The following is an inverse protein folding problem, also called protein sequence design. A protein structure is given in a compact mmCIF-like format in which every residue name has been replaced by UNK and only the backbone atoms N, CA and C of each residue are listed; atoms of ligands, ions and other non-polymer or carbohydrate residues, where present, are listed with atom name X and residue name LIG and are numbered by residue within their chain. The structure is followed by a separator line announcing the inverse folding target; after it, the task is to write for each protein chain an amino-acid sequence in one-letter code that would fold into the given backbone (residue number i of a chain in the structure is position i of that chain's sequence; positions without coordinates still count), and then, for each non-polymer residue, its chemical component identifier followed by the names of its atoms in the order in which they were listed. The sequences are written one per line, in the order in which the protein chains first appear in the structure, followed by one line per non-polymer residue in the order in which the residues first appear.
data_IF_406593890401
#
_entry.id   IF_406593890401
#
_cell.length_a   1.000
_cell.length_b   1.000
_cell.length_c   1.000
_cell.angle_alpha   90.00
_cell.angle_beta   90.00
_cell.angle_gamma   90.00
#
_symmetry.space_group_name_H-M   'P 1'
#
loop_
_entity.id
_entity.type
_entity.pdbx_description
1 polymer ?
#
# COMPACT_ATOMS: atom_id res chain seq x y z
N UNK A 1 -12.87 10.75 2.28
CA UNK A 1 -11.91 9.98 1.58
C UNK A 1 -12.14 8.42 1.04
N UNK A 2 -12.58 7.62 0.11
CA UNK A 2 -13.05 6.98 -0.43
C UNK A 2 -12.57 5.77 -0.41
N UNK A 3 -11.26 5.51 -0.13
CA UNK A 3 -9.64 4.71 -0.07
C UNK A 3 -10.15 3.72 1.51
N UNK A 4 -10.82 4.32 2.43
CA UNK A 4 -11.32 3.29 3.70
C UNK A 4 -12.50 3.85 3.94
N UNK A 5 -12.80 2.68 4.97
CA UNK A 5 -14.18 3.35 5.94
C UNK A 5 -14.58 4.46 6.28
N UNK A 6 -15.99 4.79 6.48
CA UNK A 6 -15.53 6.23 6.80
C UNK A 6 -15.30 6.63 8.29
N UNK A 7 -15.47 5.61 9.33
CA UNK A 7 -15.29 5.57 10.52
C UNK A 7 -13.03 5.67 10.37
N UNK A 8 -12.71 5.63 9.61
CA UNK A 8 -11.17 5.74 9.90
C UNK A 8 -11.49 7.30 8.77
N UNK A 9 -11.73 7.33 7.48
CA UNK A 9 -11.58 8.54 6.53
C UNK A 9 -12.38 9.30 7.23
N UNK A 10 -12.98 9.89 7.84
CA UNK A 10 -13.31 10.72 8.60
C UNK A 10 -12.53 11.84 9.47
N UNK A 11 -11.70 11.30 10.20
CA UNK A 11 -10.61 11.80 10.91
C UNK A 11 -9.37 11.78 10.95
N UNK A 12 -8.74 10.87 9.51
CA UNK A 12 -7.50 10.95 8.95
C UNK A 12 -6.94 12.29 8.63
N UNK A 13 -5.44 12.24 9.22
CA UNK A 13 -4.93 13.42 8.19
C UNK A 13 -4.90 13.09 7.42
N UNK A 14 -4.70 13.87 5.60
CA UNK A 14 -5.05 14.10 4.24
C UNK A 14 -3.56 14.61 4.23
N UNK A 15 -2.31 13.83 3.12
CA UNK A 15 -1.30 14.29 2.28
C UNK A 15 -1.44 13.83 1.30
N UNK A 16 -1.06 14.81 0.21
CA UNK A 16 -0.75 14.97 -1.11
C UNK A 16 0.82 14.27 -1.49
N UNK A 17 0.67 13.52 -2.58
CA UNK A 17 1.87 13.10 -3.02
C UNK A 17 3.14 13.92 -3.12
N UNK A 18 4.37 13.68 -3.12
CA UNK A 18 5.71 14.58 -3.47
C UNK A 18 5.49 14.57 -5.17
N UNK A 19 5.53 16.06 -5.81
CA UNK A 19 5.79 15.95 -6.59
C UNK A 19 6.84 15.65 -7.80
N UNK A 20 7.87 15.09 -6.73
CA UNK A 20 9.15 15.02 -7.52
C UNK A 20 9.58 13.27 -6.40
N UNK A 21 10.28 12.81 -7.64
CA UNK A 21 11.30 11.84 -6.47
C UNK A 21 11.49 12.10 -5.45
N UNK A 22 11.34 11.90 -4.25
CA UNK A 22 12.42 12.21 -2.91
C UNK A 22 11.89 13.41 -2.18
N UNK A 23 10.67 14.01 -3.09
CA UNK A 23 10.28 15.46 -2.07
C UNK A 23 9.20 15.03 -1.06
N UNK A 24 8.92 15.98 -0.24
CA UNK A 24 8.13 16.45 0.90
C UNK A 24 6.99 15.64 0.52
N UNK A 25 5.75 14.74 1.23
CA UNK A 25 4.47 15.40 1.62
C UNK A 25 4.07 16.24 2.09
N UNK A 26 2.69 16.79 1.19
CA UNK A 26 1.62 18.33 1.63
C UNK A 26 1.16 17.75 2.57
N UNK A 27 0.97 18.60 3.39
CA UNK A 27 -0.88 18.30 4.52
C UNK A 27 -1.57 19.03 3.92
N UNK A 28 -2.62 18.57 3.47
CA UNK A 28 -4.14 18.71 3.17
C UNK A 28 -4.90 19.27 3.94
N UNK A 29 -4.92 17.89 5.12
CA UNK A 29 -5.95 18.49 6.01
C UNK A 29 -4.99 17.89 7.36
N UNK A 30 -5.42 18.18 8.58
CA UNK A 30 -5.29 17.46 9.77
C UNK A 30 -5.78 16.24 10.35
N UNK A 31 -5.05 15.41 10.98
CA UNK A 31 -5.61 14.39 11.55
C UNK A 31 -5.73 13.82 13.33
N UNK A 32 -6.64 13.78 13.68
CA UNK A 32 -7.06 13.44 14.76
C UNK A 32 -6.77 11.64 15.49
N UNK A 33 -6.75 10.56 14.42
CA UNK A 33 -7.18 9.18 14.68
C UNK A 33 -5.87 8.75 14.37
N UNK A 34 -4.86 9.28 14.25
CA UNK A 34 -3.62 8.60 13.77
C UNK A 34 -3.55 7.65 12.26
N UNK A 35 -4.36 8.05 11.41
CA UNK A 35 -4.69 7.39 10.11
C UNK A 35 -4.13 8.54 8.91
N UNK A 36 -3.57 8.05 8.17
CA UNK A 36 -2.79 8.96 7.26
C UNK A 36 -3.35 8.73 5.87
N UNK A 37 -4.17 8.88 5.14
CA UNK A 37 -4.71 9.19 3.73
C UNK A 37 -4.18 9.56 2.58
N UNK A 38 -4.08 9.04 1.45
CA UNK A 38 -3.49 9.49 0.38
C UNK A 38 -4.18 9.48 -0.73
N UNK A 39 -4.53 10.89 -1.88
CA UNK A 39 -5.41 10.68 -2.82
C UNK A 39 -5.07 9.80 -4.07
N UNK A 40 -5.33 9.56 -5.01
CA UNK A 40 -5.25 9.04 -5.92
C UNK A 40 -3.67 8.74 -6.61
N UNK A 41 -3.14 8.15 -6.60
CA UNK A 41 -1.58 7.98 -7.47
C UNK A 41 -1.57 8.25 -8.61
N UNK A 42 -1.07 9.74 -9.45
CA UNK A 42 -1.35 9.75 -10.87
C UNK A 42 -0.32 9.50 -11.76
N UNK A 43 0.35 8.36 -11.43
CA UNK A 43 1.15 7.62 -12.40
C UNK A 43 0.48 6.19 -12.50
N UNK A 44 -0.46 5.39 -11.93
CA UNK A 44 -0.78 4.90 -11.53
C UNK A 44 -2.04 5.07 -12.90
N UNK A 45 -2.84 3.90 -13.85
CA UNK A 45 -4.17 4.15 -14.26
C UNK A 45 -5.00 3.62 -13.38
N UNK A 46 -5.21 3.33 -12.38
CA UNK A 46 -6.30 2.69 -11.33
C UNK A 46 -6.84 4.26 -10.33
N UNK A 47 -7.97 4.12 -9.69
CA UNK A 47 -7.76 5.30 -8.83
C UNK A 47 -7.70 4.58 -7.66
N UNK A 48 -6.19 4.99 -6.80
CA UNK A 48 -5.46 4.10 -6.24
C UNK A 48 -5.38 4.97 -4.45
N UNK A 49 -6.34 6.11 -4.20
CA UNK A 49 -6.50 6.16 -3.10
C UNK A 49 -6.14 5.25 -1.97
N UNK A 50 -5.07 5.60 -0.83
CA UNK A 50 -5.44 5.19 0.10
C UNK A 50 -5.07 5.46 1.69
N UNK A 51 -5.59 4.90 2.50
CA UNK A 51 -5.46 4.96 4.23
C UNK A 51 -4.33 4.21 4.78
N UNK A 52 -3.22 4.81 5.63
CA UNK A 52 -2.75 4.26 6.02
C UNK A 52 -2.51 4.52 7.76
N UNK A 53 -2.44 3.17 8.50
CA UNK A 53 -1.72 3.44 9.83
C UNK A 53 -0.26 3.91 9.91
N UNK A 54 -0.18 4.72 11.13
CA UNK A 54 1.44 4.79 11.56
C UNK A 54 2.83 3.53 11.21
N UNK A 55 2.26 1.97 11.54
CA UNK A 55 2.96 1.51 11.34
C UNK A 55 3.09 0.88 9.35
N UNK A 56 1.92 0.70 9.18
CA UNK A 56 2.11 0.80 7.48
C UNK A 56 2.96 1.85 6.68
N UNK A 57 2.61 3.37 7.40
CA UNK A 57 2.98 4.92 6.88
C UNK A 57 4.76 4.50 7.22
N UNK A 58 4.99 3.98 7.68
CA UNK A 58 6.71 3.89 8.61
C UNK A 58 7.26 2.91 7.67
N UNK A 59 6.53 1.93 7.13
CA UNK A 59 6.75 0.80 6.74
C UNK A 59 7.22 1.12 5.33
N UNK A 60 6.12 2.26 4.51
CA UNK A 60 5.96 2.68 3.22
C UNK A 60 7.05 4.03 2.93
N UNK A 61 6.97 5.00 3.80
CA UNK A 61 8.36 5.76 4.03
C UNK A 61 9.73 4.80 3.77
N UNK A 62 10.18 3.69 4.58
CA UNK A 62 11.51 3.24 4.34
C UNK A 62 11.44 2.31 2.85
N UNK A 63 10.14 1.77 2.50
CA UNK A 63 9.92 1.19 1.03
C UNK A 63 10.47 2.30 -0.02
N UNK A 64 9.48 3.32 0.04
CA UNK A 64 10.28 4.61 -0.75
C UNK A 64 11.37 5.38 -0.48
N UNK A 65 12.11 5.27 0.13
CA UNK A 65 13.61 5.56 0.62
C UNK A 65 14.48 4.54 0.41
N UNK A 66 13.91 3.33 -0.37
CA UNK A 66 14.74 1.63 -0.87
C UNK A 66 15.43 1.43 0.48
N UNK A 67 15.08 1.76 2.09
CA UNK A 67 15.55 1.03 3.13
C UNK A 67 14.98 0.23 3.66
N UNK A 68 15.88 -0.63 4.57
CA UNK A 68 14.97 -2.04 5.08
C UNK A 68 13.64 -1.26 6.42
N UNK A 69 12.49 -1.74 6.33
CA UNK A 69 11.45 -1.50 7.26
C UNK A 69 11.86 -1.62 8.28
N UNK A 70 11.57 -1.08 9.37
CA UNK A 70 11.84 -1.47 10.95
C UNK A 70 10.64 -0.98 11.11
N UNK A 71 9.73 -1.79 11.20
CA UNK A 71 8.25 -1.42 12.61
C UNK A 71 8.16 -2.83 13.32
N UNK A 72 7.50 -2.26 14.50
CA UNK A 72 7.50 -2.94 15.79
C UNK A 72 6.25 -3.62 15.80
N UNK A 73 5.50 -3.42 15.24
CA UNK A 73 4.12 -3.69 15.43
C UNK A 73 3.41 -4.27 14.00
N UNK A 74 2.37 -5.18 14.26
CA UNK A 74 1.91 -5.36 12.52
C UNK A 74 1.29 -3.85 12.31
N UNK A 75 0.92 -3.82 11.04
CA UNK A 75 0.50 -2.07 10.50
C UNK A 75 -0.92 -2.58 9.13
N UNK A 76 -1.37 -1.57 9.36
CA UNK A 76 -2.63 -1.90 8.26
C UNK A 76 -2.85 -0.71 7.38
N UNK A 77 -3.07 -1.00 5.91
CA UNK A 77 -3.58 0.09 4.84
C UNK A 77 -4.83 -0.69 4.01
N UNK A 78 -5.49 0.63 3.86
CA UNK A 78 -7.14 0.77 2.98
C UNK A 78 -6.72 0.67 1.89
N UNK A 79 -7.13 -0.07 0.79
CA UNK A 79 -7.34 0.30 -0.38
C UNK A 79 -8.44 0.18 -1.03
N UNK A 80 -9.68 0.73 -0.78
CA UNK A 80 -10.94 -0.16 -1.28
C UNK A 80 -11.64 0.62 -2.31
N UNK A 81 -10.69 1.73 -3.07
CA UNK A 81 -11.27 1.63 -4.55
C UNK A 81 -10.64 0.77 -5.17
N UNK A 82 -9.73 0.10 -4.51
CA UNK A 82 -8.79 -1.17 -5.91
C UNK A 82 -7.18 -0.51 -5.53
N UNK A 83 -6.50 -0.89 -6.56
CA UNK A 83 -5.27 -0.60 -6.78
C UNK A 83 -4.62 -1.30 -8.34
N UNK A 84 -3.96 0.07 -8.94
CA UNK A 84 -2.60 -0.82 -9.91
C UNK A 84 -1.52 -1.14 -9.44
N UNK A 85 -0.69 -2.92 -9.81
CA UNK A 85 0.95 -2.39 -9.41
C UNK A 85 1.30 -2.60 -10.90
N UNK A 86 2.50 -2.17 -11.06
CA UNK A 86 3.47 -2.39 -11.86
C UNK A 86 3.64 -4.03 -11.81
N UNK A 87 3.88 -4.46 -10.81
CA UNK A 87 4.50 -5.87 -10.49
C UNK A 87 4.29 -6.15 -9.00
N UNK A 88 3.08 -8.01 -8.73
CA UNK A 88 3.49 -8.42 -8.16
C UNK A 88 4.66 -8.99 -6.80
N UNK A 89 5.67 -9.16 -7.88
CA UNK A 89 7.10 -9.94 -7.26
C UNK A 89 8.38 -8.68 -7.14
N UNK A 90 7.99 -7.41 -7.99
CA UNK A 90 8.99 -6.35 -8.07
C UNK A 90 9.03 -5.58 -7.06
N UNK A 91 9.43 -5.20 -6.05
CA UNK A 91 8.81 -3.99 -5.02
C UNK A 91 9.37 -2.29 -6.21
N UNK A 92 9.80 -2.63 -6.94
CA UNK A 92 10.52 -1.32 -7.15
C UNK A 92 10.39 -0.91 -9.04
N UNK A 93 9.31 -1.94 -9.89
CA UNK A 93 8.92 -2.14 -10.56
C UNK A 93 7.62 -0.77 -10.87
N UNK A 94 7.86 0.29 -12.08
CA UNK A 94 7.20 1.17 -12.22
C UNK A 94 5.83 1.32 -13.42
N UNK A 95 6.53 0.27 -14.00
CA UNK A 95 5.76 0.23 -15.15
C UNK A 95 5.73 -1.63 -15.78
N UNK A 96 4.63 -2.27 -16.36
CA UNK A 96 4.68 -3.33 -16.71
C UNK A 96 5.91 -3.74 -18.04
N UNK A 97 6.05 -5.06 -17.40
CA UNK A 97 6.32 -5.19 -19.35
C UNK A 97 6.11 -5.19 -20.39
N UNK A 98 6.83 -4.71 -21.98
CA UNK A 98 5.74 -4.42 -22.79
C UNK A 98 4.82 -5.17 -23.16
N UNK A 99 3.96 -5.08 -23.28
CA UNK A 99 2.51 -6.22 -23.65
C UNK A 99 2.11 -6.53 -22.40
N UNK A 100 2.59 -6.76 -21.03
CA UNK A 100 1.53 -7.33 -20.44
C UNK A 100 0.70 -6.22 -19.44
N UNK A 101 0.18 -6.55 -19.14
CA UNK A 101 -0.96 -6.47 -18.21
C UNK A 101 -0.89 -5.37 -16.83
N UNK A 102 -1.34 -4.13 -16.24
CA UNK A 102 -1.10 -3.74 -15.06
C UNK A 102 -1.87 -5.10 -14.22
N UNK A 103 -1.26 -5.35 -13.19
CA UNK A 103 -2.06 -5.77 -11.83
C UNK A 103 -2.95 -5.41 -11.63
N UNK A 104 -4.61 -5.43 -11.74
CA UNK A 104 -5.57 -4.72 -11.41
C UNK A 104 -5.70 -5.79 -9.61
N UNK A 105 -5.80 -4.89 -8.81
CA UNK A 105 -6.37 -5.63 -7.13
C UNK A 105 -7.36 -4.71 -6.84
N UNK A 106 -8.62 -5.49 -6.90
CA UNK A 106 -9.97 -4.99 -6.44
C UNK A 106 -9.56 -4.52 -5.06
N UNK A 107 -10.74 -4.11 -4.45
CA UNK A 107 -10.55 -3.14 -2.70
C UNK A 107 -9.92 -4.23 -2.25
N UNK A 108 -9.26 -3.74 -1.08
CA UNK A 108 -8.21 -4.94 -0.53
C UNK A 108 -8.13 -3.96 0.69
N UNK A 109 -7.46 -5.03 2.05
CA UNK A 109 -6.80 -4.64 2.91
C UNK A 109 -5.27 -4.77 2.66
N UNK A 110 -4.27 -4.16 3.55
CA UNK A 110 -3.30 -3.87 3.32
C UNK A 110 -2.35 -4.79 4.65
N UNK A 111 -1.52 -5.56 5.48
CA UNK A 111 -1.31 -5.71 5.85
C UNK A 111 0.41 -6.07 6.05
N UNK A 112 1.50 -5.33 6.85
CA UNK A 112 2.63 -5.36 7.21
C UNK A 112 2.71 -6.16 8.47
N UNK A 113 4.23 -6.56 8.74
CA UNK A 113 4.21 -7.39 10.04
C UNK A 113 5.68 -7.09 10.20
N UNK A 114 6.07 -7.54 11.49
CA UNK A 114 7.47 -6.84 11.62
C UNK A 114 8.69 -7.65 11.36
N UNK A 115 8.51 -8.65 11.03
CA UNK A 115 9.10 -10.22 10.44
C UNK A 115 8.53 -10.62 9.12
N UNK A 116 9.22 -9.87 7.90
CA UNK A 116 8.25 -10.42 6.45
C UNK A 116 8.80 -11.82 6.30
N UNK A 117 9.46 -12.74 6.90
CA UNK A 117 9.78 -14.25 6.69
C UNK A 117 8.54 -14.71 7.39
N UNK A 118 7.79 -14.18 8.19
CA UNK A 118 6.84 -14.95 8.91
C UNK A 118 5.68 -15.38 7.75
N UNK A 119 5.85 -14.45 6.51
CA UNK A 119 4.54 -14.28 5.57
C UNK A 119 5.28 -15.66 4.46
N UNK A 120 6.16 -16.66 4.83
CA UNK A 120 6.89 -18.25 4.16
C UNK A 120 5.73 -18.99 4.62
N UNK A 121 5.26 -19.28 2.88
CA UNK A 121 4.46 -20.46 3.39
C UNK A 121 2.88 -20.10 2.44
N UNK A 122 2.66 -18.45 2.56
CA UNK A 122 1.42 -17.89 2.02
C UNK A 122 1.30 -17.96 0.88
N UNK A 123 0.16 -18.13 -0.11
CA UNK A 123 0.00 -18.05 -1.03
C UNK A 123 0.69 -16.43 -1.64
N UNK A 124 0.68 -16.54 -2.96
CA UNK A 124 1.54 -15.38 -3.66
C UNK A 124 0.19 -15.13 -5.13
N UNK A 125 -0.63 -15.82 -5.02
CA UNK A 125 -1.17 -16.11 -6.08
C UNK A 125 -2.20 -15.03 -5.91
N UNK A 126 -2.50 -13.92 -6.62
CA UNK A 126 -3.22 -12.54 -6.64
C UNK A 126 -4.40 -12.40 -7.41
N UNK A 127 -4.37 -13.89 -8.46
CA UNK A 127 -5.26 -13.77 -8.88
C UNK A 127 -6.91 -15.08 -8.36
N UNK A 128 -6.31 -15.60 -7.35
CA UNK A 128 -7.25 -16.50 -6.60
C UNK A 128 -8.48 -15.50 -5.78
N UNK A 129 -8.48 -14.47 -5.61
CA UNK A 129 -9.39 -13.75 -4.74
C UNK A 129 -9.25 -13.94 -2.98
N UNK A 130 -8.17 -14.54 -3.08
CA UNK A 130 -8.28 -15.03 -1.75
C UNK A 130 -6.38 -13.96 -1.01
N UNK A 131 -6.25 -13.88 0.27
CA UNK A 131 -5.16 -13.53 0.92
C UNK A 131 -3.91 -13.93 0.36
N UNK A 132 -3.13 -12.92 -0.09
CA UNK A 132 -2.04 -12.93 -0.95
C UNK A 132 -0.58 -12.47 -0.07
N UNK A 133 0.61 -13.03 -0.63
CA UNK A 133 1.90 -11.98 -0.25
C UNK A 133 1.88 -11.56 -1.31
N UNK A 134 1.98 -10.09 -1.45
CA UNK A 134 3.33 -9.33 -2.56
C UNK A 134 4.33 -9.18 -2.17
N UNK A 135 5.31 -9.37 -3.15
CA UNK A 135 6.49 -9.16 -3.10
C UNK A 135 7.42 -9.92 -1.89
N UNK A 136 6.75 -10.94 -2.09
CA UNK A 136 7.64 -12.02 -1.31
C UNK A 136 8.94 -12.43 -1.58
N UNK A 137 9.80 -12.65 -0.89
CA UNK A 137 11.41 -12.30 -0.57
C UNK A 137 11.64 -11.54 -0.53
N UNK A 138 11.33 -10.35 -0.28
CA UNK A 138 12.10 -8.99 -0.52
C UNK A 138 11.55 -8.67 1.53
N UNK A 139 12.52 -7.57 1.19
CA UNK A 139 12.05 -7.12 3.21
C UNK A 139 10.70 -6.39 2.94
N UNK A 140 9.69 -6.03 1.75
CA UNK A 140 8.90 -5.51 1.60
C UNK A 140 7.91 -5.79 1.77
N UNK A 141 7.61 -7.22 1.89
CA UNK A 141 6.55 -8.49 1.25
C UNK A 141 5.57 -8.17 2.42
N UNK A 142 4.32 -8.00 1.71
CA UNK A 142 2.78 -7.48 2.90
C UNK A 142 1.83 -8.44 2.48
N UNK A 143 0.99 -8.79 2.98
CA UNK A 143 -0.49 -9.42 2.84
C UNK A 143 -1.02 -8.62 1.96
N UNK A 144 -1.76 -9.02 0.77
CA UNK A 144 -3.04 -8.38 0.18
C UNK A 144 -4.14 -9.19 0.69
N UNK A 145 -5.44 -8.58 1.25
CA UNK A 145 -6.39 -8.81 1.59
C UNK A 145 -7.83 -8.24 1.04
N UNK A 146 -8.00 -8.58 -0.43
CA UNK A 146 -8.91 -9.14 -0.83
C UNK A 146 -10.39 -9.12 0.30
N UNK A 147 -11.36 -7.81 -0.23
CA UNK A 147 -12.62 -7.46 0.88
C UNK A 147 -14.05 -8.13 0.00
N UNK A 148 -13.64 -8.40 -1.00
CA UNK A 148 -14.99 -8.88 -2.09
C UNK A 148 -15.02 -10.49 -2.41
#
# INVERSE_FOLDING_TARGET
MSAAPAAVAAQAAVMDWPQTEGGEFTELRSGTNGWVCFPDIPSSPGNDPMCVDQHFMAWATAWMSKKPPKITAVGFGYMLQGGSDASNTDPFKMAPDPGEPWVDTGPHVMMVVPNPASLRGLSTDHKSGMPYVMWQGTPYAHVMLPVK
#
